data_IF_082262570272
#
_entry.id   IF_082262570272
#
_cell.length_a   1.000
_cell.length_b   1.000
_cell.length_c   1.000
_cell.angle_alpha   90.00
_cell.angle_beta   90.00
_cell.angle_gamma   90.00
#
_symmetry.space_group_name_H-M   'P 1'
#
loop_
_entity.id
_entity.type
_entity.pdbx_description
1 polymer ?
#
# COMPACT_ATOMS: atom_id res chain seq x y z
N UNK A 1 8.69 0.54 -8.63
CA UNK A 1 8.99 -0.28 -8.24
C UNK A 1 10.72 0.29 -7.91
N UNK A 2 11.73 0.67 -9.14
CA UNK A 2 12.79 0.69 -9.21
C UNK A 2 13.72 1.21 -7.66
N UNK A 3 13.00 1.85 -7.08
CA UNK A 3 13.10 3.29 -5.67
C UNK A 3 12.41 1.94 -4.60
N UNK A 4 12.40 1.18 -4.28
CA UNK A 4 12.16 0.34 -3.40
C UNK A 4 13.26 -1.20 -2.94
N UNK A 5 13.58 -0.83 -2.07
CA UNK A 5 14.69 -1.83 -1.87
C UNK A 5 13.95 -3.21 -1.28
N UNK A 6 14.75 -4.04 -2.13
CA UNK A 6 14.41 -5.81 -1.53
C UNK A 6 15.20 -6.23 -0.85
N UNK A 7 14.64 -6.73 0.39
CA UNK A 7 15.61 -7.67 0.90
C UNK A 7 14.40 -8.80 1.49
N UNK A 8 14.96 -9.84 2.44
CA UNK A 8 14.71 -11.33 2.89
C UNK A 8 13.11 -10.76 3.50
N UNK A 9 12.88 -9.92 4.50
CA UNK A 9 11.49 -9.21 4.95
C UNK A 9 10.53 -8.47 4.37
N UNK A 10 10.73 -8.09 2.90
CA UNK A 10 9.27 -7.78 2.04
C UNK A 10 9.53 -8.30 0.39
N UNK A 11 10.25 -9.66 0.36
CA UNK A 11 10.47 -10.24 -1.31
C UNK A 11 8.97 -10.29 -1.51
N UNK A 12 8.48 -11.42 -0.64
CA UNK A 12 7.26 -11.87 -0.96
C UNK A 12 5.91 -10.42 -1.48
N UNK A 13 6.16 -9.86 -0.44
CA UNK A 13 4.93 -8.98 -0.85
C UNK A 13 5.45 -7.66 -1.98
N UNK A 14 6.72 -7.71 -2.65
CA UNK A 14 7.10 -6.93 -3.66
C UNK A 14 6.71 -7.92 -4.76
N UNK A 15 7.09 -8.91 -4.85
CA UNK A 15 7.17 -9.84 -5.96
C UNK A 15 5.21 -10.06 -5.94
N UNK A 16 4.41 -10.38 -5.02
CA UNK A 16 2.73 -10.17 -5.26
C UNK A 16 2.31 -8.96 -5.69
N UNK A 17 3.25 -7.86 -5.45
CA UNK A 17 2.93 -6.17 -6.04
C UNK A 17 3.37 -6.22 -7.86
N UNK A 18 4.01 -6.89 -7.81
CA UNK A 18 4.65 -7.00 -9.69
C UNK A 18 3.86 -7.53 -9.72
N UNK A 19 3.49 -8.90 -9.77
CA UNK A 19 2.55 -9.57 -10.44
C UNK A 19 1.50 -9.16 -10.43
N UNK A 20 0.61 -8.35 -9.54
CA UNK A 20 -0.62 -7.95 -9.73
C UNK A 20 -0.05 -6.35 -10.92
N UNK A 21 0.47 -5.85 -10.51
CA UNK A 21 0.66 -4.59 -11.45
C UNK A 21 1.06 -5.24 -13.03
N UNK A 22 1.65 -6.75 -13.33
CA UNK A 22 1.67 -6.92 -14.64
C UNK A 22 0.48 -7.57 -14.70
N UNK A 23 -0.25 -8.32 -14.27
CA UNK A 23 -1.45 -9.23 -14.52
C UNK A 23 -2.48 -7.98 -15.10
N UNK A 24 -2.07 -6.76 -16.25
CA UNK A 24 -2.94 -5.91 -16.69
C UNK A 24 -3.37 -6.17 -18.09
N UNK A 25 -2.21 -7.12 -18.50
CA UNK A 25 -2.32 -7.67 -20.00
C UNK A 25 -3.11 -9.05 -19.88
N UNK A 26 -3.32 -9.45 -18.54
CA UNK A 26 -4.23 -11.36 -18.51
C UNK A 26 -5.58 -10.49 -19.14
N UNK A 27 -6.09 -11.61 -20.03
CA UNK A 27 -7.45 -11.52 -20.84
C UNK A 27 -8.71 -11.56 -19.51
N UNK A 28 -9.52 -10.70 -19.67
CA UNK A 28 -10.58 -10.55 -18.92
C UNK A 28 -11.04 -12.03 -18.04
N UNK A 29 -11.10 -13.19 -18.84
CA UNK A 29 -11.41 -14.13 -18.63
C UNK A 29 -10.24 -15.43 -17.50
N UNK A 30 -9.05 -14.18 -17.26
CA UNK A 30 -8.34 -15.12 -16.33
C UNK A 30 -8.56 -15.02 -14.90
N UNK A 31 -8.63 -15.92 -13.88
CA UNK A 31 -8.57 -15.47 -12.60
C UNK A 31 -7.56 -14.55 -12.03
N UNK A 32 -7.60 -13.56 -11.77
CA UNK A 32 -6.27 -12.80 -10.69
C UNK A 32 -6.00 -13.75 -9.37
N UNK A 33 -4.90 -14.53 -9.93
CA UNK A 33 -4.14 -15.26 -9.11
C UNK A 33 -4.20 -14.64 -7.45
N UNK A 34 -4.21 -12.87 -7.64
CA UNK A 34 -3.57 -12.37 -6.01
C UNK A 34 -5.16 -11.11 -6.06
N UNK A 35 -6.19 -11.94 -5.78
CA UNK A 35 -7.46 -10.74 -5.58
C UNK A 35 -8.14 -11.07 -4.15
N UNK A 36 -8.12 -10.44 -3.58
CA UNK A 36 -7.66 -9.31 -3.28
C UNK A 36 -6.30 -9.57 -2.94
N UNK A 37 -5.30 -8.72 -2.64
CA UNK A 37 -3.55 -8.28 -3.37
C UNK A 37 -4.20 -7.62 -1.08
N UNK A 38 -3.47 -8.46 0.21
CA UNK A 38 -3.86 -7.65 1.44
C UNK A 38 -2.42 -7.61 1.84
N UNK A 39 -1.30 -6.32 2.03
CA UNK A 39 -0.42 -6.03 2.26
C UNK A 39 -0.39 -5.56 3.98
N UNK A 40 0.64 -6.35 4.93
CA UNK A 40 0.23 -5.84 5.76
C UNK A 40 1.81 -5.62 6.79
N UNK A 41 1.48 -5.12 8.15
CA UNK A 41 3.20 -4.87 8.58
C UNK A 41 3.58 -3.43 9.61
N UNK A 42 3.99 -3.76 10.53
CA UNK A 42 4.40 -2.11 10.96
C UNK A 42 4.46 -1.07 10.34
N UNK A 43 4.03 0.40 10.98
CA UNK A 43 3.86 1.79 10.24
C UNK A 43 5.24 2.04 9.91
N UNK A 44 5.43 2.72 8.72
CA UNK A 44 6.52 3.22 8.17
C UNK A 44 7.25 2.02 7.47
N UNK A 45 6.86 0.52 7.43
CA UNK A 45 8.14 -0.21 6.46
C UNK A 45 7.72 -0.03 4.76
N UNK A 46 6.75 0.93 4.34
CA UNK A 46 6.86 0.85 2.90
C UNK A 46 5.91 0.27 2.24
N UNK A 47 4.80 0.12 2.81
CA UNK A 47 3.39 -0.60 2.25
C UNK A 47 2.73 0.94 1.31
N UNK A 48 2.56 2.19 2.16
CA UNK A 48 1.95 2.69 0.63
C UNK A 48 3.03 2.96 -0.60
N UNK A 49 3.95 2.60 -0.23
CA UNK A 49 5.50 2.81 -1.60
C UNK A 49 5.12 1.78 -2.63
N UNK A 50 4.60 0.32 -1.84
CA UNK A 50 4.40 -0.79 -3.03
C UNK A 50 2.97 -0.40 -3.55
N UNK A 51 1.94 0.17 -3.31
CA UNK A 51 0.65 0.49 -3.69
C UNK A 51 0.56 2.06 -4.60
N UNK A 52 1.54 2.70 -4.22
CA UNK A 52 2.05 3.83 -5.25
C UNK A 52 2.75 2.97 -6.79
N UNK A 53 3.94 1.90 -6.16
CA UNK A 53 4.44 1.43 -7.16
C UNK A 53 4.07 0.59 -7.95
N UNK A 54 2.64 0.09 -7.80
CA UNK A 54 1.84 -0.82 -8.52
C UNK A 54 0.44 -0.16 -9.49
N UNK A 55 0.71 0.96 -9.22
CA UNK A 55 -0.31 2.32 -9.86
C UNK A 55 0.25 3.00 -10.59
N UNK A 56 1.96 3.12 -10.29
CA UNK A 56 2.80 3.72 -11.46
C UNK A 56 2.96 2.36 -12.40
N UNK A 57 3.20 1.59 -12.07
CA UNK A 57 3.67 0.36 -13.31
C UNK A 57 2.06 0.00 -14.09
N UNK A 58 1.16 0.12 -13.20
CA UNK A 58 -0.21 -0.04 -14.61
C UNK A 58 -0.38 0.88 -15.06
N UNK A 59 -0.24 2.27 -14.81
CA UNK A 59 -0.58 3.15 -15.62
C UNK A 59 0.61 3.61 -16.89
N UNK A 60 1.94 3.26 -16.64
CA UNK A 60 2.90 2.82 -17.43
C UNK A 60 2.37 1.65 -18.41
N UNK A 61 1.93 0.91 -18.12
CA UNK A 61 1.63 -0.42 -19.01
C UNK A 61 0.80 -0.35 -19.89
N UNK A 62 -0.52 0.31 -18.92
CA UNK A 62 -1.71 0.84 -19.97
C UNK A 62 -2.55 1.89 -19.61
N UNK A 63 -2.30 3.09 -19.77
CA UNK A 63 -2.58 4.42 -19.66
C UNK A 63 -4.15 4.89 -19.57
N UNK A 64 -4.91 3.87 -20.21
CA UNK A 64 -6.53 4.09 -19.70
C UNK A 64 -6.98 3.29 -19.20
N UNK A 65 -6.37 2.54 -17.84
CA UNK A 65 -6.91 1.87 -16.81
C UNK A 65 -7.20 2.98 -16.07
N UNK A 66 -8.69 3.10 -15.59
CA UNK A 66 -9.20 3.35 -14.39
C UNK A 66 -8.32 3.03 -13.25
N UNK A 67 -7.62 3.73 -12.35
CA UNK A 67 -6.94 3.44 -11.45
C UNK A 67 -7.80 4.37 -10.03
N UNK A 68 -8.25 3.49 -8.82
CA UNK A 68 -8.33 4.48 -7.83
C UNK A 68 -7.35 4.23 -6.57
N UNK A 69 -6.56 5.36 -5.54
CA UNK A 69 -6.16 5.36 -5.04
C UNK A 69 -6.49 5.92 -3.87
N UNK A 70 -6.66 5.70 -2.74
CA UNK A 70 -7.35 6.29 -1.59
C UNK A 70 -6.91 5.83 -0.82
N UNK A 71 -7.22 6.38 0.83
CA UNK A 71 -6.80 5.92 2.04
C UNK A 71 -8.12 5.89 2.93
N UNK A 72 -8.67 5.21 3.85
CA UNK A 72 -9.45 4.61 4.23
C UNK A 72 -10.10 6.27 5.18
N UNK A 73 -9.90 6.76 5.74
CA UNK A 73 -9.84 7.82 6.21
C UNK A 73 -10.79 8.30 4.78
N UNK A 74 -10.05 8.98 3.71
CA UNK A 74 -10.70 9.38 2.48
C UNK A 74 -11.91 8.92 2.30
N UNK A 75 -12.04 7.55 2.00
CA UNK A 75 -13.09 6.89 1.76
C UNK A 75 -14.55 7.01 2.57
N UNK A 76 -14.29 7.11 4.12
CA UNK A 76 -14.78 7.55 5.07
C UNK A 76 -15.60 9.13 4.69
N UNK A 77 -14.54 9.80 4.71
CA UNK A 77 -15.54 11.53 4.23
C UNK A 77 -15.95 11.49 3.46
N UNK A 78 -15.85 11.09 2.42
CA UNK A 78 -15.99 11.20 0.97
C UNK A 78 -17.48 10.52 1.19
N UNK A 79 -17.35 9.39 2.07
CA UNK A 79 -19.02 8.57 1.95
C UNK A 79 -19.77 9.56 2.52
N UNK A 80 -19.60 10.28 3.53
CA UNK A 80 -20.29 11.12 5.00
C UNK A 80 -20.71 12.39 4.24
N UNK A 81 -19.95 12.61 3.13
CA UNK A 81 -20.37 14.04 1.91
C UNK A 81 -21.72 13.80 1.40
N UNK A 82 -21.03 12.74 0.52
CA UNK A 82 -22.10 12.32 -0.15
C UNK A 82 -23.39 12.02 0.19
N UNK A 83 -23.40 11.32 1.28
CA UNK A 83 -24.85 11.04 2.03
C UNK A 83 -25.14 12.29 2.41
N UNK A 84 -24.46 13.24 3.04
CA UNK A 84 -25.17 14.96 3.54
C UNK A 84 -26.22 15.33 1.97
N UNK A 85 -24.84 15.24 1.17
CA UNK A 85 -25.36 16.34 -0.07
C UNK A 85 -26.42 15.27 -1.11
N UNK A 86 -26.57 13.91 -0.82
CA UNK A 86 -27.88 13.18 -1.38
C UNK A 86 -26.56 12.55 -3.15
N UNK A 87 -25.71 12.87 -3.13
CA UNK A 87 -24.63 12.13 -3.75
C UNK A 87 -23.94 11.02 -4.09
N UNK A 88 -24.54 9.86 -3.00
CA UNK A 88 -24.44 8.49 -2.90
C UNK A 88 -23.91 7.99 -4.62
N UNK A 89 -24.76 7.99 -5.81
CA UNK A 89 -24.60 7.58 -6.68
C UNK A 89 -23.04 8.32 -7.91
N UNK A 90 -22.79 9.13 -7.27
CA UNK A 90 -21.84 9.89 -7.70
C UNK A 90 -20.29 9.14 -7.15
N UNK A 91 -20.50 8.79 -5.62
CA UNK A 91 -19.27 8.08 -4.64
C UNK A 91 -19.48 6.55 -5.24
N UNK A 92 -20.47 5.87 -5.73
CA UNK A 92 -20.78 4.56 -5.72
C UNK A 92 -19.86 4.78 -7.69
N UNK A 93 -19.97 5.17 -8.50
CA UNK A 93 -19.70 5.29 -9.59
C UNK A 93 -18.17 5.58 -9.74
N UNK A 94 -17.81 6.45 -8.65
CA UNK A 94 -16.68 6.93 -8.27
C UNK A 94 -15.56 5.18 -8.06
N UNK A 95 -16.17 4.49 -6.92
CA UNK A 95 -15.07 3.45 -6.64
C UNK A 95 -15.48 2.22 -7.30
N UNK A 96 -16.85 2.02 -7.60
CA UNK A 96 -17.35 0.91 -7.99
C UNK A 96 -17.06 0.33 -9.30
N UNK A 97 -16.46 1.07 -10.34
CA UNK A 97 -16.09 1.03 -11.75
C UNK A 97 -14.62 1.20 -11.93
N UNK A 98 -13.72 1.41 -10.78
CA UNK A 98 -12.46 1.31 -10.66
C UNK A 98 -11.96 -0.01 -11.61
N UNK A 99 -10.59 -0.23 -12.40
CA UNK A 99 -10.27 -1.55 -13.09
C UNK A 99 -9.22 -1.97 -11.79
N UNK A 100 -8.35 -0.98 -10.75
CA UNK A 100 -7.63 -1.25 -9.94
C UNK A 100 -8.18 -0.29 -8.71
N UNK A 101 -8.68 -0.82 -7.65
CA UNK A 101 -8.96 -0.53 -6.15
C UNK A 101 -7.97 -0.72 -5.36
N UNK A 102 -7.34 0.48 -5.28
CA UNK A 102 -6.18 0.67 -4.22
C UNK A 102 -6.33 1.63 -2.79
N UNK A 103 -6.56 1.17 -1.54
CA UNK A 103 -6.88 1.11 -0.45
C UNK A 103 -5.74 1.26 0.52
N UNK A 104 -5.27 2.22 1.20
CA UNK A 104 -4.59 2.19 1.82
C UNK A 104 -5.01 2.71 3.39
N UNK A 105 -4.32 1.55 4.11
CA UNK A 105 -4.53 1.73 5.36
C UNK A 105 -5.84 1.64 6.42
N UNK A 106 -5.91 0.30 6.49
CA UNK A 106 -7.63 -0.26 6.36
C UNK A 106 -8.03 -0.11 7.44
N UNK A 107 -7.22 -0.20 8.46
CA UNK A 107 -7.44 -0.35 10.19
C UNK A 107 -7.83 0.89 10.25
N UNK A 108 -8.03 2.07 9.87
CA UNK A 108 -8.70 3.67 10.27
C UNK A 108 -10.57 3.13 10.11
N UNK A 109 -10.66 2.13 8.99
CA UNK A 109 -12.61 1.79 8.67
C UNK A 109 -12.88 1.10 10.04
N UNK A 110 -12.03 0.86 11.35
CA UNK A 110 -12.41 0.51 12.64
C UNK A 110 -13.46 0.78 13.21
N UNK A 111 -14.53 0.75 14.02
CA UNK A 111 -15.67 1.65 14.74
C UNK A 111 -16.51 2.26 13.58
N UNK A 112 -16.09 2.38 12.57
CA UNK A 112 -16.78 2.97 11.46
C UNK A 112 -18.15 2.41 10.77
N UNK A 113 -19.36 1.80 11.30
CA UNK A 113 -19.90 0.71 10.91
C UNK A 113 -20.74 0.98 9.69
N UNK A 114 -20.91 2.43 8.84
CA UNK A 114 -21.52 2.68 7.92
C UNK A 114 -20.51 2.61 6.54
N UNK A 115 -19.02 2.81 7.40
CA UNK A 115 -18.09 2.79 6.48
C UNK A 115 -17.50 1.79 5.61
N UNK A 116 -17.25 0.73 6.75
CA UNK A 116 -17.43 -0.60 7.19
C UNK A 116 -18.69 -1.31 5.63
N UNK A 117 -19.92 -0.73 5.75
CA UNK A 117 -20.82 -1.43 5.25
C UNK A 117 -20.71 -0.82 3.58
N UNK A 118 -20.18 0.20 3.31
CA UNK A 118 -19.88 0.82 2.04
C UNK A 118 -19.28 0.24 1.23
N UNK A 119 -17.76 -0.18 2.42
CA UNK A 119 -16.49 -0.52 1.87
C UNK A 119 -17.09 -2.14 1.38
N UNK A 120 -17.83 -3.30 1.90
CA UNK A 120 -18.15 -4.00 2.00
C UNK A 120 -19.13 -4.34 0.71
N UNK A 121 -19.96 -3.17 0.32
CA UNK A 121 -20.62 -3.53 -0.91
C UNK A 121 -19.72 -3.17 -2.19
N UNK A 122 -18.67 -2.34 -1.60
CA UNK A 122 -17.72 -1.70 -2.84
C UNK A 122 -17.05 -3.01 -3.19
N UNK A 123 -16.08 -3.54 -2.39
CA UNK A 123 -15.40 -4.83 -2.11
C UNK A 123 -16.16 -5.58 -3.41
N UNK A 124 -17.54 -6.26 -3.31
CA UNK A 124 -18.08 -7.18 -3.58
C UNK A 124 -18.55 -7.25 -5.27
N UNK A 125 -18.85 -5.39 -5.42
CA UNK A 125 -18.97 -5.65 -6.56
C UNK A 125 -17.93 -5.47 -7.53
N UNK A 126 -17.00 -4.80 -7.03
CA UNK A 126 -15.35 -5.07 -7.49
C UNK A 126 -14.48 -6.50 -8.02
N UNK A 127 -14.61 -7.37 -7.09
CA UNK A 127 -14.41 -8.28 -6.97
C UNK A 127 -15.17 -9.44 -7.77
N UNK A 128 -16.75 -9.27 -8.21
CA UNK A 128 -17.92 -10.27 -8.66
C UNK A 128 -17.12 -9.12 -10.32
N UNK A 129 -16.89 -8.17 -10.77
CA UNK A 129 -16.77 -7.74 -12.05
C UNK A 129 -15.35 -8.26 -12.06
N UNK A 130 -14.47 -8.92 -11.46
CA UNK A 130 -12.81 -9.20 -11.72
C UNK A 130 -11.66 -7.98 -11.82
N UNK A 131 -12.63 -6.92 -11.11
CA UNK A 131 -11.76 -6.06 -10.72
C UNK A 131 -10.66 -6.48 -9.85
N UNK A 132 -9.39 -5.59 -9.55
CA UNK A 132 -8.29 -6.17 -9.11
C UNK A 132 -8.60 -4.99 -7.55
N UNK A 133 -8.28 -5.58 -6.55
CA UNK A 133 -8.58 -4.90 -5.29
C UNK A 133 -6.83 -5.64 -4.60
N UNK A 134 -6.20 -3.95 -3.97
CA UNK A 134 -5.43 -4.00 -3.17
C UNK A 134 -5.42 -3.53 -1.86
N UNK A 135 -5.20 -3.88 -0.66
CA UNK A 135 -5.31 -3.49 0.73
C UNK A 135 -4.23 -3.45 1.52
N UNK A 136 -3.97 -1.82 1.99
CA UNK A 136 -3.10 -2.25 2.95
C UNK A 136 -3.42 -1.86 4.36
N UNK A 137 -2.81 -2.21 5.59
CA UNK A 137 -2.84 -2.62 6.66
C UNK A 137 -1.54 -2.28 7.82
N UNK A 138 -1.51 -2.05 8.93
CA UNK A 138 -0.67 -1.70 10.26
C UNK A 138 -0.57 -3.34 10.69
N UNK A 139 -1.46 -4.55 10.15
CA UNK A 139 -1.42 -5.15 11.11
C UNK A 139 -2.18 -6.44 10.24
N UNK A 140 -2.11 -8.03 10.58
CA UNK A 140 -2.98 -8.49 9.38
C UNK A 140 -4.43 -8.73 9.94
N UNK A 141 -5.28 -9.05 9.22
CA UNK A 141 -7.06 -8.65 9.00
C UNK A 141 -7.05 -9.43 10.19
N UNK A 142 -6.95 -10.29 10.78
CA UNK A 142 -7.59 -11.31 12.09
C UNK A 142 -7.55 -10.15 13.25
N UNK A 143 -6.03 -9.29 13.60
CA UNK A 143 -5.81 -8.32 14.39
C UNK A 143 -6.74 -7.11 13.98
N UNK A 144 -7.14 -7.08 13.53
CA UNK A 144 -7.55 -5.20 13.23
C UNK A 144 -9.19 -5.56 13.96
N UNK A 145 -9.24 -4.80 15.36
CA UNK A 145 -10.00 -4.63 15.94
C UNK A 145 -11.31 -3.49 15.49
N UNK A 146 -12.56 -4.01 16.01
CA UNK A 146 -13.91 -3.85 15.84
C UNK A 146 -13.76 -3.66 14.24
N UNK A 147 -13.84 -4.57 12.93
CA UNK A 147 -13.91 -4.98 11.85
C UNK A 147 -15.34 -5.81 11.75
N UNK A 148 -16.15 -5.86 10.89
CA UNK A 148 -17.11 -6.76 10.62
C UNK A 148 -16.67 -8.02 10.52
N UNK A 149 -16.61 -9.19 10.68
CA UNK A 149 -16.37 -10.68 10.74
C UNK A 149 -16.16 -10.98 9.16
N UNK A 150 -17.20 -10.71 8.27
CA UNK A 150 -17.76 -10.61 6.63
C UNK A 150 -16.50 -9.81 5.89
N UNK A 151 -16.06 -8.82 6.72
CA UNK A 151 -14.45 -8.25 5.78
C UNK A 151 -13.31 -8.86 6.12
N UNK A 152 -13.12 -9.49 7.29
CA UNK A 152 -11.93 -10.49 7.67
C UNK A 152 -12.05 -11.19 6.86
N UNK A 153 -13.50 -12.17 6.37
CA UNK A 153 -13.11 -12.81 5.83
C UNK A 153 -13.01 -12.49 4.26
N UNK A 154 -13.27 -11.59 3.96
CA UNK A 154 -12.83 -10.96 2.30
C UNK A 154 -11.59 -11.07 2.21
N UNK A 155 -10.94 -10.40 3.10
CA UNK A 155 -9.80 -9.64 3.39
C UNK A 155 -8.51 -10.93 3.10
N UNK A 156 -9.23 -12.59 3.57
CA UNK A 156 -8.54 -13.29 3.91
C UNK A 156 -8.66 -14.30 2.48
N UNK A 157 -9.55 -14.07 1.34
CA UNK A 157 -10.06 -14.73 0.32
C UNK A 157 -9.25 -14.78 -0.62
N UNK A 158 -7.45 -13.72 -1.08
CA UNK A 158 -6.76 -13.63 -1.59
C UNK A 158 -5.34 -14.08 -1.17
N UNK A 159 -4.31 -12.94 -1.55
CA UNK A 159 -2.66 -13.19 -0.98
C UNK A 159 -2.18 -12.26 1.09
N UNK A 160 -2.22 -12.94 1.58
CA UNK A 160 -1.90 -11.91 2.72
C UNK A 160 -0.32 -12.20 2.54
N UNK A 161 0.32 -10.83 2.03
CA UNK A 161 1.27 -10.65 2.21
C UNK A 161 2.14 -9.55 3.49
N UNK A 162 3.04 -10.15 4.18
CA UNK A 162 3.97 -9.39 5.08
C UNK A 162 4.65 -8.63 4.99
N UNK A 163 5.12 -7.75 5.51
CA UNK A 163 5.98 -6.90 5.32
C UNK A 163 6.52 -6.72 6.97
N UNK A 164 7.91 -7.47 7.17
CA UNK A 164 8.58 -7.51 8.15
C UNK A 164 9.65 -6.24 8.26
N UNK A 165 9.97 -6.41 9.72
CA UNK A 165 11.38 -5.28 9.58
C UNK A 165 12.37 -5.56 9.02
N UNK A 166 12.83 -4.31 8.31
CA UNK A 166 14.13 -4.93 7.24
C UNK A 166 15.61 -5.21 8.49
N UNK A 167 16.27 -6.26 7.59
CA UNK A 167 18.02 -6.51 8.29
C UNK A 167 18.73 -5.54 8.23
N UNK A 168 19.61 -5.24 8.55
CA UNK A 168 20.96 -4.44 8.26
C UNK A 168 21.10 -3.95 7.33
N UNK A 169 21.35 -5.31 6.22
CA UNK A 169 21.85 -4.85 5.21
C UNK A 169 20.79 -4.48 3.92
N UNK A 170 19.87 -4.75 4.19
CA UNK A 170 18.46 -3.68 3.44
C UNK A 170 18.55 -2.35 4.28
N UNK A 171 18.71 -2.05 5.42
CA UNK A 171 18.66 -1.04 6.04
C UNK A 171 19.61 0.16 5.35
N UNK A 172 20.80 -0.51 5.46
CA UNK A 172 21.98 0.39 4.99
C UNK A 172 21.85 0.66 3.28
N UNK A 173 21.29 -0.32 2.56
CA UNK A 173 20.72 -0.16 1.11
C UNK A 173 19.52 0.92 0.80
N UNK A 174 19.02 0.78 1.54
CA UNK A 174 17.94 2.02 2.01
C UNK A 174 18.20 3.63 2.13
N UNK A 175 19.38 3.59 2.94
CA UNK A 175 20.07 5.00 3.65
C UNK A 175 20.88 4.79 2.38
N UNK A 176 21.92 4.14 1.79
CA UNK A 176 22.15 4.49 0.38
C UNK A 176 21.76 4.76 -0.77
N UNK A 177 20.85 4.54 -1.45
CA UNK A 177 19.52 4.48 -1.92
C UNK A 177 19.11 6.10 -1.95
N UNK A 178 18.63 6.43 -0.68
CA UNK A 178 18.28 7.75 -0.05
C UNK A 178 19.16 8.97 -0.15
N UNK A 179 20.31 8.01 0.17
CA UNK A 179 21.50 9.13 -0.43
C UNK A 179 21.37 9.58 -1.66
N UNK A 180 21.85 9.18 -3.06
CA UNK A 180 21.68 9.04 -4.11
C UNK A 180 21.03 9.75 -4.49
N UNK A 181 19.30 9.67 -4.25
CA UNK A 181 18.51 10.52 -4.57
C UNK A 181 18.69 12.02 -4.14
N UNK A 182 19.29 12.11 -3.46
CA UNK A 182 19.64 13.53 -2.62
C UNK A 182 21.10 13.88 -2.64
N UNK A 183 21.60 13.42 -3.98
CA UNK A 183 23.15 13.42 -4.33
C UNK A 183 23.79 14.17 -3.24
N UNK A 184 23.79 13.17 -2.26
CA UNK A 184 24.65 12.89 -0.56
C UNK A 184 25.83 11.90 -0.63
N UNK A 185 26.98 12.26 -0.42
CA UNK A 185 27.78 11.62 -0.28
C UNK A 185 27.76 11.32 1.87
N UNK A 186 27.42 9.79 1.58
CA UNK A 186 27.76 10.08 3.48
C UNK A 186 28.24 8.87 3.35
N UNK A 187 29.53 8.79 3.95
CA UNK A 187 30.59 7.82 4.45
C UNK A 187 30.06 6.63 5.51
N UNK A 188 30.73 5.50 4.90
CA UNK A 188 30.18 3.57 5.03
C UNK A 188 30.02 3.76 6.54
N UNK A 189 30.91 4.63 7.14
CA UNK A 189 31.10 3.99 8.69
C UNK A 189 29.66 4.90 9.48
N UNK A 190 29.54 5.75 9.21
CA UNK A 190 28.27 6.80 8.92
C UNK A 190 26.85 5.80 8.47
N UNK A 191 26.89 5.47 7.25
CA UNK A 191 25.82 4.82 7.19
C UNK A 191 25.60 3.83 8.17
N UNK A 192 26.76 2.55 8.12
CA UNK A 192 26.80 1.68 9.13
C UNK A 192 25.98 2.25 10.49
N UNK A 193 26.64 3.04 11.30
CA UNK A 193 26.17 3.65 12.75
C UNK A 193 24.72 3.80 12.54
N UNK A 194 24.02 4.66 11.54
CA UNK A 194 22.38 4.65 11.40
C UNK A 194 21.84 3.75 10.78
N UNK A 195 21.95 2.37 10.21
CA UNK A 195 21.36 1.39 10.44
C UNK A 195 21.49 0.35 11.35
N UNK A 196 22.75 1.13 11.73
CA UNK A 196 22.90 -0.19 13.58
C UNK A 196 21.65 0.85 14.78
N UNK A 197 21.47 2.04 14.53
CA UNK A 197 20.42 2.17 16.19
C UNK A 197 19.19 2.62 15.35
N UNK A 198 19.13 2.72 14.26
CA UNK A 198 17.44 3.18 13.92
C UNK A 198 17.07 1.77 12.84
N UNK A 199 16.29 0.56 13.73
CA UNK A 199 16.30 -0.69 13.23
C UNK A 199 14.95 -0.55 13.12
N UNK A 200 13.63 0.20 13.46
CA UNK A 200 12.61 -0.40 13.65
C UNK A 200 11.44 0.43 12.33
N UNK A 201 12.19 1.15 11.58
CA UNK A 201 10.98 2.20 10.89
C UNK A 201 11.79 2.88 10.21
N UNK A 202 11.53 2.60 8.51
CA UNK A 202 12.44 3.24 7.19
C UNK A 202 12.13 4.92 7.55
N UNK A 203 10.94 5.01 7.71
CA UNK A 203 10.94 6.84 8.13
C UNK A 203 11.77 7.26 8.46
N UNK A 204 12.02 6.58 9.73
CA UNK A 204 13.30 7.32 10.47
C UNK A 204 14.88 7.35 9.38
N UNK A 205 14.71 5.80 9.15
CA UNK A 205 16.39 6.29 8.18
C UNK A 205 15.85 7.47 7.49
N UNK A 206 15.10 7.34 6.42
CA UNK A 206 15.13 8.33 5.62
C UNK A 206 14.94 10.10 6.54
N UNK A 207 14.00 10.32 7.33
CA UNK A 207 14.31 11.07 8.42
C UNK A 207 15.59 11.77 8.52
N UNK A 208 16.70 10.97 8.84
CA UNK A 208 18.18 11.07 9.33
C UNK A 208 19.10 11.18 8.12
N UNK A 209 18.21 10.99 6.79
CA UNK A 209 19.21 10.80 5.73
C UNK A 209 18.88 12.60 5.08
N UNK A 210 17.78 12.95 5.12
CA UNK A 210 17.06 13.99 5.12
C UNK A 210 17.69 15.03 5.65
N UNK A 211 17.33 14.43 7.11
CA UNK A 211 18.62 15.29 8.04
C UNK A 211 20.33 16.03 7.93
N UNK A 212 20.50 14.90 7.44
CA UNK A 212 22.40 14.84 6.98
C UNK A 212 22.39 15.98 5.78
N UNK A 213 21.46 15.66 5.11
CA UNK A 213 21.84 16.58 3.32
C UNK A 213 21.40 18.36 3.89
N UNK A 214 20.52 18.23 5.07
CA UNK A 214 20.20 19.89 5.27
C UNK A 214 21.30 20.38 6.07
N UNK A 215 21.83 19.63 7.16
CA UNK A 215 23.30 20.08 7.27
C UNK A 215 24.62 20.37 6.39
N UNK A 216 24.39 19.50 5.35
CA UNK A 216 25.63 19.49 4.31
C UNK A 216 25.24 20.82 3.25
N UNK A 217 23.85 21.16 3.18
CA UNK A 217 23.40 22.86 2.54
C UNK A 217 23.48 23.78 3.23
N UNK A 218 23.97 23.44 4.55
CA UNK A 218 24.59 24.96 5.33
C UNK A 218 25.98 25.42 4.84
#
# INVERSE_FOLDING_TARGET
>A
FDTFIVGSKNEFAYTACKSVANSVNLSASSIKPYNPLFIYGPSGLGKTHLLMAIKNEVKKNNPNMNIIYTNSETFSNELIVAIKNQTTNTFHQKYRHSDFFLIDDIQFLSGKDASQEEFFHTFNELYQCGKQIVITSDRPPKDINIIADRLKSRFEWGILADIGVPDLETRIAIIQRKAELLQLRIPDDITNFIATKLKSNIRQLEGAVKKLNAYYML
#
